data_IF_424943781524
#
_entry.id   IF_424943781524
#
_cell.length_a   1.000
_cell.length_b   1.000
_cell.length_c   1.000
_cell.angle_alpha   90.00
_cell.angle_beta   90.00
_cell.angle_gamma   90.00
#
_symmetry.space_group_name_H-M   'P 1'
#
loop_
_entity.id
_entity.type
_entity.pdbx_description
1 polymer ?
#
# COMPACT_ATOMS: atom_id res chain seq x y z
N UNK A 1 -23.36 7.59 -7.66
CA UNK A 1 -23.87 6.12 -7.67
C UNK A 1 -24.26 5.29 -6.44
N UNK A 2 -25.84 5.29 -5.60
CA UNK A 2 -26.16 5.01 -4.68
C UNK A 2 -26.11 3.39 -4.36
N UNK A 3 -25.51 2.60 -4.79
CA UNK A 3 -25.88 1.12 -4.17
C UNK A 3 -24.72 0.87 -3.57
N UNK A 4 -24.24 0.07 -2.36
CA UNK A 4 -23.28 -0.05 -1.84
C UNK A 4 -22.34 -0.98 -2.20
N UNK A 5 -21.51 -1.63 -2.90
CA UNK A 5 -20.71 -3.06 -3.44
C UNK A 5 -21.51 -4.04 -2.45
N UNK A 6 -21.46 -5.29 -3.24
CA UNK A 6 -21.54 -6.29 -2.40
C UNK A 6 -20.60 -6.92 -1.18
N UNK A 7 -20.17 -7.34 -0.27
CA UNK A 7 -19.29 -7.64 0.87
C UNK A 7 -18.53 -8.28 0.29
N UNK A 8 -18.52 -9.37 -0.40
CA UNK A 8 -17.36 -9.44 -1.20
C UNK A 8 -16.59 -9.24 -2.32
N UNK A 9 -17.06 -8.09 -2.79
CA UNK A 9 -16.13 -7.04 -3.23
C UNK A 9 -15.17 -6.04 -2.36
N UNK A 10 -15.78 -6.04 -1.50
CA UNK A 10 -15.23 -4.91 -0.42
C UNK A 10 -14.23 -5.82 0.47
N UNK A 11 -14.04 -7.04 0.52
CA UNK A 11 -13.00 -7.97 1.27
C UNK A 11 -12.18 -8.36 -0.02
N UNK A 12 -12.37 -8.35 -1.23
CA UNK A 12 -11.36 -8.52 -2.53
C UNK A 12 -11.08 -7.43 -2.93
N UNK A 13 -11.43 -6.03 -2.31
CA UNK A 13 -11.02 -4.59 -2.95
C UNK A 13 -10.35 -4.45 -1.61
N UNK A 14 -9.59 -5.26 -0.58
CA UNK A 14 -8.73 -5.06 0.79
C UNK A 14 -7.63 -5.86 -0.07
N UNK A 15 -7.36 -6.74 -0.66
CA UNK A 15 -6.01 -7.48 -1.39
C UNK A 15 -5.13 -7.00 -1.77
N UNK A 16 -5.59 -5.97 -2.56
CA UNK A 16 -3.91 -4.86 -3.30
C UNK A 16 -3.84 -4.07 -2.36
N UNK A 17 -4.34 -3.54 -0.63
CA UNK A 17 -3.97 -2.82 0.05
C UNK A 17 -2.85 -3.66 1.12
N UNK A 18 -2.90 -5.13 1.02
CA UNK A 18 -2.21 -5.88 2.20
C UNK A 18 -0.80 -5.62 1.65
N UNK A 19 -0.77 -5.85 0.69
CA UNK A 19 0.90 -5.80 0.05
C UNK A 19 1.73 -4.52 0.32
N UNK A 20 1.37 -3.98 -0.17
CA UNK A 20 1.96 -2.04 0.65
C UNK A 20 1.89 -2.16 2.46
N UNK A 21 1.04 -2.70 2.86
CA UNK A 21 0.53 -2.80 3.71
C UNK A 21 2.32 -4.05 5.21
N UNK A 22 2.43 -4.96 3.83
CA UNK A 22 3.81 -5.75 4.01
C UNK A 22 4.94 -5.22 3.43
N UNK A 23 5.17 -4.38 2.60
CA UNK A 23 6.59 -3.69 2.19
C UNK A 23 6.27 -2.14 3.19
N UNK A 24 5.50 -1.84 3.97
CA UNK A 24 5.77 -0.71 4.65
C UNK A 24 6.56 -0.90 6.15
N UNK A 25 5.85 -2.39 6.38
CA UNK A 25 6.35 -2.89 7.46
C UNK A 25 8.53 -3.73 7.49
N UNK A 26 8.81 -3.70 6.50
CA UNK A 26 9.73 -4.63 6.01
C UNK A 26 10.64 -2.82 5.80
N UNK A 27 10.07 -2.01 5.53
CA UNK A 27 11.04 -0.74 5.69
C UNK A 27 10.81 0.01 7.02
N UNK A 28 10.09 -0.46 7.85
CA UNK A 28 9.46 0.04 9.05
C UNK A 28 10.86 -0.61 9.95
N UNK A 29 10.77 -2.11 9.94
CA UNK A 29 11.69 -3.06 10.71
C UNK A 29 13.26 -2.61 10.60
N UNK A 30 13.45 -2.48 9.23
CA UNK A 30 14.79 -1.58 8.83
C UNK A 30 15.21 -0.26 9.59
N UNK A 31 14.06 -0.17 10.13
CA UNK A 31 14.29 1.67 10.36
C UNK A 31 14.64 1.65 11.66
N UNK A 32 14.78 0.57 12.38
CA UNK A 32 15.35 0.90 13.85
C UNK A 32 14.26 1.10 15.10
N UNK A 33 14.09 0.25 15.96
CA UNK A 33 13.06 -0.09 16.75
C UNK A 33 11.86 0.47 16.90
N UNK A 34 11.44 -0.40 16.64
CA UNK A 34 9.78 -0.66 16.46
C UNK A 34 9.13 0.40 17.65
N UNK A 35 8.76 1.14 17.61
CA UNK A 35 7.18 1.94 18.56
C UNK A 35 6.77 0.73 19.29
N UNK A 36 6.01 0.56 20.43
CA UNK A 36 5.21 -0.13 20.57
C UNK A 36 3.84 -0.53 19.97
N UNK A 37 3.40 0.19 19.67
CA UNK A 37 2.72 0.27 18.26
C UNK A 37 2.16 -0.61 17.14
N UNK A 38 3.94 -0.97 16.42
CA UNK A 38 3.88 -1.78 15.58
C UNK A 38 4.33 -3.12 16.12
N UNK A 39 4.50 -3.25 17.37
CA UNK A 39 4.93 -4.43 17.78
C UNK A 39 3.51 -5.20 17.81
N UNK A 40 2.47 -4.56 18.55
CA UNK A 40 0.92 -5.44 18.23
C UNK A 40 0.65 -5.16 17.46
N UNK A 41 0.83 -4.65 15.72
CA UNK A 41 0.76 -4.71 14.48
C UNK A 41 1.67 -5.95 14.02
N UNK A 42 2.57 -6.06 14.36
CA UNK A 42 3.79 -7.27 14.29
C UNK A 42 2.97 -8.55 13.97
N UNK A 43 2.49 -8.90 15.28
CA UNK A 43 1.45 -10.27 15.67
C UNK A 43 0.47 -10.38 14.88
N UNK A 44 -0.23 -9.70 14.22
CA UNK A 44 -1.13 -9.62 13.72
C UNK A 44 -1.08 -10.19 11.70
N UNK A 45 0.46 -9.72 11.60
CA UNK A 45 0.67 -9.52 10.52
C UNK A 45 1.88 -10.58 10.04
N UNK A 46 2.52 -11.16 11.24
CA UNK A 46 3.41 -12.12 11.00
C UNK A 46 2.90 -13.39 10.26
N UNK A 47 2.29 -14.15 10.22
CA UNK A 47 1.77 -15.41 9.68
C UNK A 47 1.72 -15.38 8.46
N UNK A 48 1.18 -13.95 7.50
CA UNK A 48 0.84 -13.11 6.35
C UNK A 48 2.27 -13.14 5.76
N UNK A 49 3.37 -12.37 6.54
CA UNK A 49 4.31 -11.53 6.24
C UNK A 49 5.60 -12.66 6.33
N UNK A 50 5.69 -13.67 6.82
CA UNK A 50 6.63 -14.96 6.73
C UNK A 50 6.71 -15.56 5.26
N UNK A 51 5.50 -15.07 4.65
CA UNK A 51 4.83 -15.90 3.29
C UNK A 51 5.37 -15.35 2.52
N UNK A 52 5.12 -13.79 2.53
CA UNK A 52 5.52 -13.12 1.49
C UNK A 52 6.97 -12.81 1.41
N UNK A 53 7.61 -12.29 2.24
CA UNK A 53 8.85 -12.40 2.68
C UNK A 53 9.96 -13.48 2.52
N UNK A 54 9.36 -14.28 1.82
CA UNK A 54 10.19 -15.89 1.49
C UNK A 54 10.06 -15.39 -0.41
N UNK A 55 9.41 -14.54 -0.97
CA UNK A 55 9.16 -14.31 -2.39
C UNK A 55 10.38 -13.53 -3.02
N UNK A 56 10.87 -13.66 -3.68
CA UNK A 56 11.93 -12.40 -4.78
C UNK A 56 11.27 -11.12 -4.86
N UNK A 57 12.31 -10.53 -4.75
CA UNK A 57 11.99 -8.93 -5.61
C UNK A 57 11.40 -8.70 -6.14
N UNK A 58 11.34 -9.57 -7.82
CA UNK A 58 11.30 -9.80 -8.94
C UNK A 58 9.00 -10.02 -8.94
N UNK A 59 8.89 -11.13 -7.71
CA UNK A 59 7.93 -11.62 -7.78
C UNK A 59 6.87 -10.08 -7.31
N UNK A 60 6.90 -9.32 -6.37
CA UNK A 60 6.24 -7.77 -6.15
C UNK A 60 5.93 -7.72 -7.26
N UNK A 61 6.91 -7.26 -8.67
CA UNK A 61 7.12 -6.55 -9.83
C UNK A 61 6.02 -7.59 -10.82
N UNK A 62 6.14 -8.81 -10.90
CA UNK A 62 5.34 -9.33 -11.56
C UNK A 62 3.57 -9.77 -11.16
N UNK A 63 3.77 -9.45 -9.63
CA UNK A 63 2.79 -9.16 -9.13
C UNK A 63 1.64 -8.08 -9.49
N UNK A 64 1.88 -6.68 -9.47
CA UNK A 64 1.92 -5.16 -9.88
C UNK A 64 1.34 -5.65 -11.77
N UNK A 65 1.89 -6.18 -11.74
CA UNK A 65 2.12 -6.21 -13.61
C UNK A 65 0.67 -6.92 -14.48
N UNK A 66 0.70 -8.21 -13.64
CA UNK A 66 -0.29 -9.12 -13.53
C UNK A 66 -1.70 -8.42 -12.83
N UNK A 67 -1.95 -8.09 -11.70
CA UNK A 67 -2.82 -7.22 -11.58
C UNK A 67 -3.32 -5.74 -12.15
N UNK A 68 -2.25 -5.13 -12.82
CA UNK A 68 -2.27 -4.31 -13.50
C UNK A 68 -3.07 -4.66 -15.38
N UNK A 69 -2.72 -5.98 -15.49
CA UNK A 69 -3.31 -6.29 -16.70
C UNK A 69 -4.77 -7.23 -16.59
N UNK A 70 -4.73 -7.90 -15.40
CA UNK A 70 -6.12 -8.59 -15.62
C UNK A 70 -7.02 -7.77 -14.95
N UNK A 71 -6.71 -6.42 -13.74
CA UNK A 71 -7.65 -5.72 -13.22
C UNK A 71 -8.26 -4.41 -14.21
N UNK A 72 -7.15 -3.81 -14.54
CA UNK A 72 -6.90 -2.40 -14.95
C UNK A 72 -7.98 -2.52 -16.73
N UNK A 73 -6.98 -3.38 -17.33
CA UNK A 73 -7.70 -3.53 -18.92
C UNK A 73 -8.70 -4.41 -19.05
N UNK A 74 -9.01 -4.87 -17.98
CA UNK A 74 -10.38 -6.31 -17.98
C UNK A 74 -11.57 -4.80 -17.85
N UNK A 75 -12.48 -4.93 -18.66
CA UNK A 75 -13.51 -3.71 -18.63
C UNK A 75 -14.31 -4.85 -18.21
N UNK A 76 -14.71 -5.89 -17.64
CA UNK A 76 -15.49 -6.54 -16.59
C UNK A 76 -15.98 -6.93 -15.16
N UNK A 77 -14.77 -5.84 -14.62
CA UNK A 77 -14.66 -5.52 -13.26
C UNK A 77 -15.54 -4.25 -12.87
N UNK A 78 -16.24 -4.21 -11.49
CA UNK A 78 -17.03 -3.03 -11.39
C UNK A 78 -15.72 -1.93 -10.77
N UNK A 79 -16.20 -0.63 -11.14
CA UNK A 79 -15.27 0.33 -11.19
C UNK A 79 -14.83 0.92 -9.87
N UNK A 80 -15.44 0.55 -8.89
CA UNK A 80 -14.72 0.56 -7.69
C UNK A 80 -13.76 -0.52 -7.24
N UNK A 81 -13.92 -1.69 -7.55
CA UNK A 81 -12.55 -2.63 -7.76
C UNK A 81 -11.53 -1.97 -8.10
N UNK A 82 -11.80 -1.95 -9.41
CA UNK A 82 -10.68 -1.10 -10.61
C UNK A 82 -10.16 0.35 -9.41
N UNK A 83 -10.80 1.03 -9.19
CA UNK A 83 -10.12 2.32 -8.38
C UNK A 83 -9.16 1.90 -7.16
N UNK A 84 -10.07 0.74 -6.29
CA UNK A 84 -9.29 0.26 -5.17
C UNK A 84 -7.62 -0.14 -5.47
N UNK A 85 -8.12 -1.08 -6.53
CA UNK A 85 -6.65 -2.30 -7.30
C UNK A 85 -5.52 -1.06 -7.61
N UNK A 86 -6.24 0.01 -8.19
CA UNK A 86 -5.12 1.45 -8.90
C UNK A 86 -4.28 2.52 -7.61
N UNK A 87 -5.30 2.54 -6.89
CA UNK A 87 -4.91 3.11 -5.17
C UNK A 87 -3.75 2.01 -4.63
N UNK A 88 -4.30 0.90 -4.37
CA UNK A 88 -3.43 0.16 -3.77
C UNK A 88 -2.04 0.70 -4.46
N UNK A 89 -2.03 0.18 -5.84
CA UNK A 89 -0.76 0.26 -6.48
C UNK A 89 0.17 1.36 -6.32
N UNK A 90 -0.78 2.49 -6.63
CA UNK A 90 -0.01 4.09 -6.17
C UNK A 90 0.79 4.20 -5.03
N UNK A 91 -0.15 3.20 -3.84
CA UNK A 91 0.83 3.36 -2.92
C UNK A 91 1.98 2.75 -2.85
N UNK A 92 1.87 1.53 -2.98
CA UNK A 92 2.98 0.56 -3.01
C UNK A 92 4.43 1.18 -4.37
N UNK A 93 3.65 1.69 -5.12
CA UNK A 93 4.97 2.69 -5.75
C UNK A 93 5.72 3.57 -5.11
N UNK A 94 4.65 4.57 -4.78
CA UNK A 94 5.18 5.20 -3.65
C UNK A 94 5.90 4.72 -3.08
N UNK A 95 5.71 4.00 -1.95
CA UNK A 95 7.20 3.54 -1.15
C UNK A 95 7.79 2.94 -1.69
N UNK A 96 8.39 2.25 -3.06
CA UNK A 96 8.99 1.49 -3.27
C UNK A 96 9.67 2.95 -4.12
N UNK A 97 9.39 3.98 -4.10
CA UNK A 97 10.00 5.11 -4.57
C UNK A 97 11.12 5.75 -3.62
N UNK A 98 9.94 6.08 -2.41
CA UNK A 98 10.39 6.39 -1.28
C UNK A 98 11.68 5.35 -0.86
N UNK A 99 11.82 4.16 -0.81
CA UNK A 99 12.69 3.45 -0.24
C UNK A 99 13.87 3.27 -1.29
N UNK A 100 13.70 3.52 -2.07
CA UNK A 100 14.94 3.62 -3.63
C UNK A 100 16.00 4.94 -3.17
N UNK A 101 14.62 6.11 -3.44
CA UNK A 101 15.24 7.63 -3.21
C UNK A 101 16.23 7.25 -1.59
N UNK A 102 15.82 6.78 -0.83
CA UNK A 102 16.38 6.99 0.67
C UNK A 102 17.55 5.85 0.73
N UNK A 103 18.10 4.82 -0.60
CA UNK A 103 19.18 4.15 -0.84
C UNK A 103 19.97 5.17 -1.39
N UNK A 104 19.74 6.55 -1.91
CA UNK A 104 20.47 7.07 -3.08
C UNK A 104 20.71 8.06 -2.00
N UNK A 105 20.46 8.52 -0.77
CA UNK A 105 21.00 9.34 -0.19
C UNK A 105 22.29 9.22 0.59
N UNK A 106 22.75 10.18 0.69
CA UNK A 106 24.30 9.98 1.42
C UNK A 106 24.06 9.45 3.02
N UNK A 107 25.09 8.32 3.20
CA UNK A 107 24.74 7.78 4.81
C UNK A 107 24.79 8.68 5.46
N UNK A 108 25.49 9.91 5.81
CA UNK A 108 26.10 11.19 6.81
C UNK A 108 24.37 11.55 7.03
N UNK A 109 23.51 11.72 6.52
CA UNK A 109 22.29 12.31 6.59
C UNK A 109 21.34 11.28 6.92
N UNK A 110 21.17 9.91 6.25
CA UNK A 110 20.47 8.60 6.60
C UNK A 110 20.97 8.07 7.87
N UNK A 111 21.95 7.94 8.09
CA UNK A 111 22.64 7.16 9.58
C UNK A 111 22.74 8.35 10.94
N UNK A 112 22.26 9.32 10.81
CA UNK A 112 22.17 10.32 11.41
C UNK A 112 20.72 10.24 12.50
N UNK A 113 20.16 10.76 13.57
CA UNK A 113 18.97 10.73 14.37
C UNK A 113 17.90 11.17 13.19
N UNK A 114 18.43 12.40 12.62
CA UNK A 114 17.32 12.80 11.42
C UNK A 114 16.74 12.04 10.53
N UNK A 115 17.37 10.91 10.25
CA UNK A 115 17.25 9.74 9.25
C UNK A 115 16.51 9.03 9.70
N UNK A 116 16.71 8.56 11.12
CA UNK A 116 15.52 8.10 11.75
C UNK A 116 14.31 8.38 12.43
N UNK A 117 14.17 9.55 12.71
CA UNK A 117 12.77 10.24 12.72
C UNK A 117 12.46 10.60 11.57
N UNK A 118 12.42 10.85 10.72
CA UNK A 118 12.37 10.77 9.26
C UNK A 118 11.60 9.86 8.68
N UNK A 119 12.43 8.38 8.94
CA UNK A 119 12.09 7.17 9.09
C UNK A 119 10.71 6.93 9.06
N UNK A 120 10.76 6.79 10.36
CA UNK A 120 9.57 6.95 11.34
C UNK A 120 8.17 7.47 11.13
N UNK A 121 8.66 8.70 10.67
CA UNK A 121 7.36 9.63 10.43
C UNK A 121 6.68 8.86 9.02
N UNK A 122 7.37 8.32 8.26
CA UNK A 122 7.48 7.98 6.78
C UNK A 122 6.75 6.97 6.68
N UNK A 123 7.04 5.78 7.76
CA UNK A 123 6.63 4.36 7.69
C UNK A 123 4.87 4.81 8.43
N UNK A 124 4.78 5.95 9.93
CA UNK A 124 3.83 5.77 10.15
C UNK A 124 2.82 6.80 9.00
N UNK A 125 3.23 7.73 8.45
CA UNK A 125 1.92 8.48 7.58
C UNK A 125 2.03 7.20 6.27
N UNK A 126 2.57 6.14 6.20
CA UNK A 126 2.02 5.31 5.26
C UNK A 126 1.28 4.45 5.60
N UNK A 127 1.41 3.84 6.86
CA UNK A 127 0.39 3.03 7.55
C UNK A 127 -0.66 3.77 8.03
N UNK A 128 -0.80 4.83 8.22
CA UNK A 128 -1.96 5.44 8.22
C UNK A 128 -3.00 5.50 7.61
N UNK A 129 -2.41 6.10 5.73
CA UNK A 129 -2.62 5.95 4.43
C UNK A 129 -3.48 4.58 4.28
N UNK A 130 -2.65 3.78 4.58
CA UNK A 130 -2.89 2.05 4.20
C UNK A 130 -4.32 1.69 5.05
N UNK A 131 -3.97 2.09 6.01
CA UNK A 131 -5.36 2.03 6.57
C UNK A 131 -6.59 2.66 6.88
N UNK A 132 -6.71 3.75 6.54
CA UNK A 132 -7.67 4.25 6.15
C UNK A 132 -7.88 4.06 4.64
N UNK A 133 -7.02 3.52 3.97
CA UNK A 133 -7.61 3.10 2.47
C UNK A 133 -8.37 1.23 2.93
N UNK A 134 -8.05 0.82 3.84
CA UNK A 134 -8.46 -0.29 4.17
C UNK A 134 -10.01 -0.06 4.45
N UNK A 135 -9.93 0.95 5.99
CA UNK A 135 -11.35 1.11 6.67
C UNK A 135 -12.70 1.90 5.33
N UNK A 136 -11.88 3.01 4.54
CA UNK A 136 -13.11 3.47 3.03
C UNK A 136 -13.34 1.54 2.07
N UNK A 137 -12.67 1.02 1.97
CA UNK A 137 -12.28 0.02 1.30
C UNK A 137 -13.54 -0.72 1.46
N UNK A 138 -13.67 -1.29 2.97
CA UNK A 138 -14.86 -2.24 3.72
C UNK A 138 -15.95 -1.76 4.23
N UNK A 139 -16.03 -0.32 4.21
CA UNK A 139 -17.01 0.51 4.18
C UNK A 139 -18.07 0.58 2.60
N UNK A 140 -16.92 0.23 1.85
CA UNK A 140 -17.49 0.29 0.71
C UNK A 140 -17.41 1.67 0.11
N UNK A 141 -16.65 2.86 0.40
CA UNK A 141 -16.18 4.28 -0.12
C UNK A 141 -15.16 3.79 -0.94
N UNK A 142 -15.30 5.18 -1.60
CA UNK A 142 -13.66 5.71 -2.36
C UNK A 142 -12.95 6.19 -1.21
N UNK A 143 -11.81 5.61 -1.06
CA UNK A 143 -10.61 6.65 -0.53
C UNK A 143 -10.33 7.57 -0.66
N UNK A 144 -10.48 8.76 -0.23
CA UNK A 144 -10.14 10.24 -0.77
C UNK A 144 -8.36 10.62 0.05
N UNK A 145 -7.87 10.34 -0.64
CA UNK A 145 -6.17 10.65 -0.09
C UNK A 145 -5.83 11.70 -0.61
N UNK A 146 -5.19 13.01 -1.03
CA UNK A 146 -4.87 14.07 -1.49
C UNK A 146 -4.01 13.33 -2.44
N UNK A 147 -3.52 13.87 -3.27
CA UNK A 147 -2.49 13.62 -4.81
C UNK A 147 -2.85 11.64 -5.68
N UNK A 148 -3.15 10.84 -4.87
CA UNK A 148 -3.43 9.86 -4.50
C UNK A 148 -4.30 9.15 -5.65
N UNK A 149 -6.22 9.66 -5.12
CA UNK A 149 -7.00 9.68 -5.96
C UNK A 149 -7.12 10.49 -6.71
N UNK A 150 -6.29 11.68 -6.84
CA UNK A 150 -6.58 11.96 -8.64
C UNK A 150 -6.20 11.48 -9.79
N UNK A 151 -4.44 10.68 -9.01
CA UNK A 151 -3.78 10.31 -10.16
C UNK A 151 -4.59 8.74 -10.30
N UNK A 152 -5.11 8.33 -9.59
CA UNK A 152 -6.15 7.07 -9.80
C UNK A 152 -7.54 7.66 -10.66
N UNK A 153 -7.87 8.34 -10.76
CA UNK A 153 -8.66 9.23 -11.50
C UNK A 153 -8.59 9.70 -13.06
N UNK A 154 -6.98 10.35 -13.00
CA UNK A 154 -6.65 10.11 -14.53
C UNK A 154 -6.46 8.77 -14.99
N UNK A 155 -6.23 7.73 -14.44
CA UNK A 155 -6.34 6.42 -14.70
C UNK A 155 -7.34 5.46 -15.17
N UNK A 156 -8.57 6.07 -13.94
CA UNK A 156 -9.71 5.04 -14.71
C UNK A 156 -10.60 6.47 -13.96
N UNK A 157 -10.99 7.17 -15.57
CA UNK A 157 -12.22 8.00 -15.20
C UNK A 157 -13.52 7.67 -15.29
N UNK A 158 -14.20 8.14 -14.76
CA UNK A 158 -15.61 7.69 -14.99
C UNK A 158 -16.59 8.33 -16.01
N UNK A 159 -16.87 6.58 -16.30
CA UNK A 159 -17.76 6.92 -17.70
C UNK A 159 -19.33 6.90 -17.26
#
# INVERSE_FOLDING_TARGET
MTKKPRWWWRTLACLPYLLPLHETWIYAETAYHPHPFLEDFECLTYPFLGAIGRLPSWFLMAYLFVAYLEVVRRKGWPHFFRFCVVMGMLVEIGLQVVGTVSRWMPLAVYWGKLGMHFSKAVAFAYLFTVLECIRCALSGMYAEIPFVCDAAYIQIPFD
#
